data_IF_442135333779
#
_entry.id   IF_442135333779
#
_cell.length_a   1.000
_cell.length_b   1.000
_cell.length_c   1.000
_cell.angle_alpha   90.00
_cell.angle_beta   90.00
_cell.angle_gamma   90.00
#
_symmetry.space_group_name_H-M   'P 1'
#
loop_
_entity.id
_entity.type
_entity.pdbx_description
1 polymer ?
#
# COMPACT_ATOMS: atom_id res chain seq x y z
N UNK A 1 1.16 3.95 26.01
CA UNK A 1 1.65 3.05 25.23
C UNK A 1 3.30 2.88 24.88
N UNK A 2 3.49 1.78 25.02
CA UNK A 2 5.19 1.72 24.72
C UNK A 2 5.87 1.28 23.41
N UNK A 3 6.51 1.99 22.95
CA UNK A 3 7.18 2.03 21.42
C UNK A 3 7.05 0.31 21.31
N UNK A 4 7.51 -0.50 21.89
CA UNK A 4 8.28 -1.86 21.85
C UNK A 4 6.79 -2.73 21.53
N UNK A 5 5.55 -2.36 22.21
CA UNK A 5 4.52 -3.42 21.93
C UNK A 5 4.02 -3.11 21.26
N UNK A 6 3.53 -1.89 20.55
CA UNK A 6 2.59 -1.44 19.40
C UNK A 6 2.86 -1.78 18.41
N UNK A 7 3.92 -1.91 18.12
CA UNK A 7 4.85 -1.43 16.46
C UNK A 7 4.90 -3.18 16.12
N UNK A 8 5.40 -3.32 16.71
CA UNK A 8 5.84 -5.59 16.27
C UNK A 8 4.41 -5.88 16.45
N UNK A 9 2.91 -5.60 17.40
CA UNK A 9 2.10 -6.24 17.25
C UNK A 9 1.29 -6.21 15.93
N UNK A 10 1.54 -5.21 14.96
CA UNK A 10 0.75 -4.86 13.81
C UNK A 10 1.13 -6.36 12.78
N UNK A 11 2.15 -6.73 12.11
CA UNK A 11 3.02 -7.62 11.80
C UNK A 11 2.34 -8.61 12.40
N UNK A 12 2.49 -8.86 13.65
CA UNK A 12 1.74 -10.05 13.84
C UNK A 12 0.07 -10.62 14.31
N UNK A 13 -0.50 -9.48 13.99
CA UNK A 13 -1.75 -9.74 13.83
C UNK A 13 -2.15 -10.11 11.97
N UNK A 14 -1.64 -9.26 11.15
CA UNK A 14 -1.52 -9.83 10.05
C UNK A 14 -1.14 -10.87 10.01
N UNK A 15 -0.15 -11.30 10.38
CA UNK A 15 0.53 -12.80 10.00
C UNK A 15 -0.20 -14.09 10.44
N UNK A 16 -1.06 -14.01 11.06
CA UNK A 16 -1.89 -14.70 12.26
C UNK A 16 -2.34 -16.01 11.23
N UNK A 17 -3.16 -15.75 9.53
CA UNK A 17 -2.98 -17.27 9.29
C UNK A 17 -1.57 -17.83 8.74
N UNK A 18 -0.23 -16.89 8.54
CA UNK A 18 1.10 -17.81 8.19
C UNK A 18 1.17 -18.32 9.35
N UNK A 19 1.05 -17.54 10.50
CA UNK A 19 1.48 -18.53 11.95
C UNK A 19 0.32 -20.35 11.96
N UNK A 20 -0.90 -20.08 11.58
CA UNK A 20 -1.30 -20.92 12.01
C UNK A 20 -0.92 -22.51 10.66
N UNK A 21 -1.11 -21.94 9.55
CA UNK A 21 -0.56 -22.63 8.32
C UNK A 21 1.04 -23.46 9.00
N UNK A 22 2.21 -22.52 9.64
CA UNK A 22 2.93 -22.89 9.83
C UNK A 22 2.72 -24.21 10.80
N UNK A 23 2.10 -23.36 11.97
CA UNK A 23 1.99 -24.87 13.62
C UNK A 23 1.26 -25.84 12.63
N UNK A 24 0.09 -25.79 12.15
CA UNK A 24 -0.33 -27.15 11.30
C UNK A 24 0.57 -27.38 10.57
N UNK A 25 1.68 -27.45 9.74
CA UNK A 25 2.67 -28.31 9.32
C UNK A 25 3.40 -28.63 10.02
N UNK A 26 3.31 -28.25 11.60
CA UNK A 26 4.51 -28.60 12.75
C UNK A 26 4.05 -30.21 13.21
N UNK A 27 2.65 -29.48 13.33
CA UNK A 27 1.68 -30.93 13.78
C UNK A 27 1.73 -31.77 13.10
N UNK A 28 1.54 -31.73 11.91
CA UNK A 28 1.17 -32.80 10.99
C UNK A 28 2.73 -33.26 10.88
N UNK A 29 3.85 -32.86 11.18
CA UNK A 29 5.19 -33.38 11.00
C UNK A 29 5.78 -34.11 12.01
N UNK A 30 5.09 -33.70 13.06
CA UNK A 30 5.14 -34.14 14.77
C UNK A 30 4.32 -35.29 14.90
N UNK A 31 3.46 -35.69 14.19
CA UNK A 31 2.58 -36.98 14.51
C UNK A 31 1.77 -35.90 15.50
N UNK A 32 0.01 -37.10 15.53
CA UNK A 32 -0.62 -36.65 16.69
C UNK A 32 0.42 -37.19 18.36
N UNK A 33 0.01 -35.93 18.77
CA UNK A 33 0.62 -36.01 20.42
C UNK A 33 -1.11 -36.67 20.87
N UNK A 34 -1.34 -38.42 20.78
CA UNK A 34 -1.73 -39.05 21.21
C UNK A 34 -0.71 -39.59 22.58
N UNK A 35 -1.34 -38.57 23.58
CA UNK A 35 -1.12 -39.26 25.03
C UNK A 35 -0.25 -40.36 25.36
N UNK A 36 1.12 -40.94 24.76
CA UNK A 36 2.23 -41.75 25.29
C UNK A 36 3.58 -41.44 25.03
N UNK A 37 4.09 -41.07 26.03
CA UNK A 37 5.82 -40.73 26.48
C UNK A 37 6.13 -39.47 26.19
N UNK A 38 5.65 -38.91 27.24
CA UNK A 38 6.77 -37.74 27.76
C UNK A 38 8.01 -37.94 27.58
N UNK A 39 8.72 -39.22 27.59
CA UNK A 39 9.78 -39.78 27.59
C UNK A 39 10.64 -39.83 25.56
N UNK A 40 9.54 -39.85 25.16
CA UNK A 40 10.51 -39.70 23.62
C UNK A 40 10.67 -38.09 23.13
N UNK A 41 10.05 -36.92 23.83
CA UNK A 41 10.47 -35.44 23.75
C UNK A 41 11.69 -35.24 23.70
N UNK A 42 12.81 -35.94 24.62
CA UNK A 42 13.90 -35.05 24.33
C UNK A 42 15.03 -36.07 23.16
N UNK A 43 14.11 -36.73 22.69
CA UNK A 43 15.42 -36.96 21.20
C UNK A 43 14.62 -36.44 19.68
N UNK A 44 14.07 -35.54 19.57
CA UNK A 44 13.56 -34.72 18.85
C UNK A 44 14.57 -33.70 18.84
N UNK A 45 15.20 -33.53 17.88
CA UNK A 45 16.52 -32.22 17.57
C UNK A 45 15.43 -30.26 17.51
N UNK A 46 14.57 -30.54 17.11
CA UNK A 46 13.39 -29.75 16.24
C UNK A 46 13.36 -28.79 17.72
N UNK A 47 12.23 -29.15 18.95
CA UNK A 47 12.72 -28.28 20.25
C UNK A 47 13.84 -27.92 20.92
N UNK A 48 14.98 -28.67 21.02
CA UNK A 48 16.28 -28.22 21.58
C UNK A 48 17.19 -27.03 20.60
N UNK A 49 16.16 -27.33 19.38
CA UNK A 49 16.96 -26.10 18.56
C UNK A 49 16.52 -24.57 19.00
N UNK A 50 15.20 -24.51 18.70
CA UNK A 50 14.65 -23.70 19.34
C UNK A 50 14.25 -23.23 20.53
N UNK A 51 14.78 -24.19 21.43
CA UNK A 51 15.30 -23.51 22.87
C UNK A 51 16.73 -23.03 22.79
N UNK A 52 17.43 -23.66 21.71
CA UNK A 52 18.60 -23.29 21.85
C UNK A 52 18.87 -21.72 21.65
N UNK A 53 18.11 -21.50 20.23
CA UNK A 53 18.11 -20.01 20.00
C UNK A 53 17.11 -18.93 20.25
N UNK A 54 16.62 -19.69 21.04
CA UNK A 54 16.01 -18.60 22.45
C UNK A 54 16.71 -18.28 23.60
N UNK A 55 17.93 -19.28 23.80
CA UNK A 55 18.87 -18.94 24.85
C UNK A 55 19.94 -17.77 24.34
N UNK A 56 20.33 -18.30 23.17
CA UNK A 56 21.39 -17.34 22.48
C UNK A 56 21.01 -15.92 21.77
N UNK A 57 19.47 -15.55 21.49
CA UNK A 57 19.05 -14.60 21.60
C UNK A 57 18.96 -13.71 23.25
N UNK A 58 18.89 -14.28 24.09
CA UNK A 58 18.75 -14.39 25.13
C UNK A 58 20.11 -13.73 26.11
N UNK A 59 21.31 -14.63 25.88
CA UNK A 59 22.23 -14.77 26.86
C UNK A 59 23.61 -14.31 25.69
N UNK A 60 23.67 -14.00 24.69
CA UNK A 60 24.38 -13.03 23.13
C UNK A 60 25.83 -13.93 23.65
N UNK A 61 26.07 -14.97 23.61
CA UNK A 61 26.99 -15.25 23.77
C UNK A 61 27.63 -16.58 22.15
N UNK A 62 28.75 -15.55 21.65
CA UNK A 62 29.12 -15.95 20.65
C UNK A 62 30.27 -16.75 20.80
N UNK A 63 30.35 -17.69 20.38
CA UNK A 63 31.02 -18.97 20.13
C UNK A 63 32.44 -18.91 19.55
N UNK A 64 33.66 -17.80 20.21
CA UNK A 64 34.62 -18.12 19.98
C UNK A 64 35.42 -19.56 20.07
N UNK A 65 36.20 -19.74 18.78
CA UNK A 65 36.69 -21.08 19.31
C UNK A 65 38.23 -20.87 18.89
N UNK A 66 39.30 -20.96 20.38
CA UNK A 66 40.35 -21.08 19.43
C UNK A 66 41.61 -21.84 20.64
N UNK A 67 41.47 -23.03 19.41
CA UNK A 67 43.17 -23.71 20.19
C UNK A 67 42.94 -24.49 21.12
N UNK A 68 43.71 -25.79 20.19
CA UNK A 68 44.32 -26.82 21.36
C UNK A 68 43.91 -28.06 20.96
N UNK A 69 44.38 -28.99 20.20
CA UNK A 69 45.18 -30.57 20.01
C UNK A 69 44.33 -31.79 20.39
N UNK A 70 43.14 -32.50 20.03
CA UNK A 70 43.29 -33.33 19.71
C UNK A 70 42.74 -34.36 18.72
N UNK A 71 43.93 -35.41 18.00
CA UNK A 71 43.35 -36.17 17.23
C UNK A 71 42.69 -36.91 17.09
N UNK A 72 41.54 -37.55 16.95
CA UNK A 72 40.84 -39.07 16.70
C UNK A 72 40.32 -38.28 15.01
N UNK A 73 40.54 -39.33 13.77
CA UNK A 73 39.72 -39.31 12.74
C UNK A 73 38.32 -40.00 13.02
N UNK A 74 37.41 -39.48 12.37
CA UNK A 74 35.71 -39.94 12.15
C UNK A 74 35.38 -39.64 11.28
N UNK A 75 35.20 -39.13 10.06
CA UNK A 75 34.26 -38.88 9.31
C UNK A 75 33.49 -37.79 9.17
N UNK A 76 33.12 -36.88 8.60
CA UNK A 76 32.16 -35.66 7.31
C UNK A 76 32.50 -34.64 7.62
N UNK A 77 33.48 -34.20 6.84
CA UNK A 77 33.11 -32.67 6.46
C UNK A 77 31.52 -32.24 6.53
N UNK A 78 31.26 -31.07 7.33
CA UNK A 78 29.62 -30.77 7.07
C UNK A 78 29.62 -29.82 5.35
N UNK A 79 28.88 -30.98 4.68
CA UNK A 79 29.08 -30.32 3.43
C UNK A 79 27.55 -29.42 3.87
N UNK A 80 28.00 -28.60 3.40
CA UNK A 80 27.04 -27.18 2.90
C UNK A 80 26.23 -27.41 2.25
N UNK A 81 25.85 -28.63 1.31
CA UNK A 81 25.02 -29.16 0.31
C UNK A 81 24.13 -29.72 0.91
N UNK A 82 23.23 -29.99 2.51
CA UNK A 82 22.32 -30.86 2.21
C UNK A 82 21.15 -30.96 1.86
N UNK A 83 20.92 -31.53 1.01
CA UNK A 83 19.42 -31.71 0.28
C UNK A 83 18.42 -31.78 1.17
N UNK A 84 18.41 -31.59 2.07
CA UNK A 84 17.36 -31.04 3.09
C UNK A 84 16.81 -29.66 3.60
N UNK A 85 18.11 -29.30 3.13
CA UNK A 85 18.01 -27.72 3.41
C UNK A 85 17.34 -26.99 2.11
N UNK A 86 18.10 -27.34 0.77
CA UNK A 86 17.20 -27.02 -0.39
C UNK A 86 16.24 -27.70 -0.49
N UNK A 87 15.44 -28.11 0.13
CA UNK A 87 13.74 -28.90 0.22
C UNK A 87 13.59 -28.02 0.90
N UNK A 88 13.70 -28.15 1.88
CA UNK A 88 13.00 -27.03 3.00
C UNK A 88 12.64 -25.51 2.19
N UNK A 89 13.86 -25.20 1.52
CA UNK A 89 13.65 -23.67 0.53
C UNK A 89 12.83 -24.04 -0.97
N UNK A 90 13.06 -24.96 -0.97
CA UNK A 90 11.88 -25.38 -2.65
C UNK A 90 10.52 -25.37 -2.10
N UNK A 91 9.82 -26.14 -0.82
CA UNK A 91 8.97 -26.07 -0.18
C UNK A 91 8.16 -24.88 0.38
N UNK A 92 8.97 -23.94 0.45
CA UNK A 92 8.11 -22.21 0.11
C UNK A 92 7.49 -22.08 -0.65
N UNK A 93 7.66 -22.42 -1.74
CA UNK A 93 7.47 -22.41 -2.95
C UNK A 93 5.95 -22.97 -3.41
N UNK A 94 6.46 -24.73 -3.12
CA UNK A 94 5.51 -25.67 -3.20
C UNK A 94 4.31 -25.61 -2.32
N UNK A 95 4.44 -25.40 -0.77
CA UNK A 95 3.80 -24.99 0.12
C UNK A 95 2.60 -24.07 0.08
N UNK A 96 2.92 -22.95 -0.67
CA UNK A 96 1.51 -21.49 -1.21
C UNK A 96 0.60 -22.88 -2.41
N UNK A 97 1.14 -23.47 -3.21
CA UNK A 97 1.13 -23.70 -4.61
C UNK A 97 -0.43 -24.65 -3.77
N UNK A 98 -0.06 -25.95 -2.98
CA UNK A 98 -1.05 -27.05 -2.64
C UNK A 98 -1.87 -26.22 -1.22
N UNK A 99 -1.67 -25.43 -0.87
CA UNK A 99 -3.17 -24.57 -0.21
C UNK A 99 -4.14 -24.58 -0.82
N UNK A 100 -4.23 -24.29 -2.25
CA UNK A 100 -5.56 -24.12 -2.85
C UNK A 100 -6.33 -25.34 -3.42
N UNK A 101 -5.93 -26.40 -3.22
CA UNK A 101 -6.92 -27.44 -3.34
C UNK A 101 -7.31 -28.29 -2.24
N UNK A 102 -6.99 -27.84 -0.88
CA UNK A 102 -6.97 -28.96 0.28
C UNK A 102 -8.32 -27.65 1.08
N UNK A 103 -9.53 -28.15 1.55
CA UNK A 103 -10.42 -27.78 2.43
C UNK A 103 -9.45 -27.04 3.11
N UNK A 104 -9.78 -25.54 3.49
CA UNK A 104 -8.23 -25.04 4.69
C UNK A 104 -9.58 -25.44 6.23
N UNK A 105 -8.54 -25.95 6.99
CA UNK A 105 -8.91 -25.87 8.12
C UNK A 105 -9.62 -25.37 8.75
N UNK A 106 -10.44 -25.92 10.11
CA UNK A 106 -11.67 -24.86 10.53
C UNK A 106 -11.10 -24.01 11.69
N UNK A 107 -9.54 -24.27 11.70
CA UNK A 107 -8.61 -23.36 12.64
C UNK A 107 -8.09 -21.88 11.38
N UNK A 108 -7.84 -22.33 10.37
CA UNK A 108 -7.53 -21.45 9.60
C UNK A 108 -8.60 -20.29 9.30
N UNK A 109 -9.80 -21.49 8.91
CA UNK A 109 -11.07 -20.27 8.38
C UNK A 109 -11.70 -19.17 9.70
N UNK A 110 -11.14 -19.93 10.58
CA UNK A 110 -11.25 -19.19 11.74
C UNK A 110 -10.83 -17.72 11.98
N UNK A 111 -9.23 -18.13 11.65
CA UNK A 111 -8.50 -16.74 12.16
C UNK A 111 -8.41 -16.37 10.97
N UNK A 112 -8.70 -16.47 9.51
CA UNK A 112 -8.88 -15.89 8.26
C UNK A 112 -9.97 -14.72 8.40
N UNK A 113 -11.29 -15.01 9.19
CA UNK A 113 -12.10 -14.14 9.85
C UNK A 113 -11.94 -13.16 10.32
N UNK A 114 -11.31 -13.48 11.66
CA UNK A 114 -10.93 -12.96 13.13
C UNK A 114 -9.82 -11.76 12.73
N UNK A 115 -8.73 -12.06 11.84
CA UNK A 115 -7.64 -11.12 11.57
C UNK A 115 -8.10 -9.90 11.14
N UNK A 116 -8.96 -9.29 10.36
CA UNK A 116 -9.48 -7.99 9.52
C UNK A 116 -9.87 -7.45 10.63
N UNK A 117 -10.77 -8.13 11.73
CA UNK A 117 -11.85 -7.24 13.13
C UNK A 117 -10.91 -7.24 14.26
N UNK A 118 -9.85 -7.65 13.92
CA UNK A 118 -8.41 -7.53 15.28
C UNK A 118 -7.91 -6.57 14.64
N UNK A 119 -8.00 -6.42 13.47
CA UNK A 119 -7.13 -5.06 12.44
C UNK A 119 -7.79 -3.49 13.03
N UNK A 120 -9.35 -3.88 12.48
CA UNK A 120 -9.99 -3.06 12.53
C UNK A 120 -10.15 -2.40 14.10
N UNK A 121 -10.22 -2.74 15.24
CA UNK A 121 -9.61 -2.56 16.98
C UNK A 121 -8.50 -2.27 16.75
N UNK A 122 -7.57 -2.74 16.44
CA UNK A 122 -6.08 -2.33 16.40
C UNK A 122 -5.67 -0.83 15.96
N UNK A 123 -6.43 -0.64 14.51
CA UNK A 123 -5.89 0.67 14.00
C UNK A 123 -7.78 2.10 14.79
N UNK A 124 -8.38 1.03 14.98
CA UNK A 124 -9.49 2.23 16.21
C UNK A 124 -8.16 2.69 16.94
N UNK A 125 -7.58 1.79 17.98
CA UNK A 125 -7.36 2.63 19.53
C UNK A 125 -5.96 3.08 18.59
N UNK A 126 -5.23 3.09 17.47
CA UNK A 126 -3.98 4.04 16.51
C UNK A 126 -4.67 5.02 16.51
N UNK A 127 -5.98 5.29 15.96
CA UNK A 127 -6.06 6.60 15.82
C UNK A 127 -6.67 7.20 16.87
N UNK A 128 -7.13 6.84 17.62
CA UNK A 128 -6.87 7.47 19.91
C UNK A 128 -6.41 7.85 20.23
N UNK A 129 -5.49 6.82 20.39
CA UNK A 129 -4.72 6.63 21.55
C UNK A 129 -3.54 6.97 21.81
N UNK A 130 -2.51 6.39 20.51
CA UNK A 130 -1.53 6.42 20.35
C UNK A 130 -0.87 7.92 19.60
N UNK A 131 0.50 7.61 20.05
CA UNK A 131 1.15 9.17 19.54
C UNK A 131 1.92 9.30 17.91
N UNK A 132 1.87 10.65 17.39
CA UNK A 132 1.74 10.97 16.10
C UNK A 132 2.90 10.63 15.70
N UNK A 133 4.19 10.33 16.37
CA UNK A 133 5.45 9.47 16.27
C UNK A 133 5.04 8.18 15.83
N UNK A 134 4.47 7.28 16.00
CA UNK A 134 4.50 5.89 16.53
C UNK A 134 3.43 5.83 15.25
N UNK A 135 2.47 6.29 14.89
CA UNK A 135 1.65 6.18 13.72
C UNK A 135 2.64 6.69 12.23
N UNK A 136 3.11 8.01 12.73
CA UNK A 136 4.13 7.95 11.27
C UNK A 136 5.00 6.76 11.10
N UNK A 137 5.53 6.21 11.90
CA UNK A 137 6.28 5.22 12.45
C UNK A 137 5.85 3.29 11.78
N UNK A 138 4.76 3.66 12.13
CA UNK A 138 3.69 2.47 11.44
C UNK A 138 3.27 2.38 9.74
N UNK A 139 2.92 3.59 9.14
CA UNK A 139 2.49 3.60 7.93
C UNK A 139 3.50 2.78 6.87
N UNK A 140 4.85 3.14 7.03
CA UNK A 140 5.87 2.81 6.07
C UNK A 140 5.77 1.26 6.25
N UNK A 141 5.38 0.33 7.75
CA UNK A 141 5.26 -0.69 7.55
C UNK A 141 3.82 -1.27 7.05
N UNK A 142 2.98 -0.14 6.92
CA UNK A 142 1.65 -1.03 6.35
C UNK A 142 1.96 -0.49 4.87
N UNK A 143 2.82 0.14 4.40
CA UNK A 143 2.56 0.33 3.03
C UNK A 143 3.97 -0.93 2.27
N UNK A 144 4.46 -1.20 3.23
CA UNK A 144 5.36 -2.00 3.07
C UNK A 144 5.18 -3.82 2.78
N UNK A 145 3.79 -4.12 3.54
CA UNK A 145 3.26 -5.42 4.02
C UNK A 145 1.91 -5.06 2.87
N UNK A 146 1.96 -4.34 2.22
CA UNK A 146 0.28 -4.69 1.45
C UNK A 146 0.80 -5.11 0.43
N UNK A 147 1.76 -5.50 -0.49
CA UNK A 147 1.94 -6.42 -1.45
C UNK A 147 2.35 -8.04 -0.97
N UNK A 148 2.33 -8.76 0.16
CA UNK A 148 2.77 -9.35 1.02
C UNK A 148 1.82 -9.78 2.22
N UNK A 149 0.24 -9.74 1.69
CA UNK A 149 -0.63 -10.82 2.43
C UNK A 149 -0.77 -11.91 2.04
N UNK A 150 -1.30 -13.04 3.07
CA UNK A 150 -1.59 -13.95 2.59
C UNK A 150 -2.56 -14.69 1.54
N UNK A 151 -2.13 -15.36 0.90
CA UNK A 151 -3.00 -15.48 -0.51
C UNK A 151 -4.11 -15.84 -0.85
N UNK A 152 -5.22 -15.15 0.12
CA UNK A 152 -6.76 -15.91 0.38
C UNK A 152 -7.36 -14.73 -0.27
N UNK A 153 -8.12 -14.32 -1.64
CA UNK A 153 -8.79 -13.44 -1.91
C UNK A 153 -9.83 -13.01 -0.77
N UNK A 154 -10.75 -13.24 -0.16
CA UNK A 154 -11.56 -12.69 0.70
C UNK A 154 -11.07 -11.89 1.80
N UNK A 155 -9.73 -12.66 2.50
CA UNK A 155 -8.85 -12.50 3.18
C UNK A 155 -8.36 -10.63 2.96
N UNK A 156 -7.44 -11.32 1.85
CA UNK A 156 -6.60 -10.12 1.16
C UNK A 156 -7.34 -8.53 0.74
N UNK A 157 -8.70 -8.98 0.43
CA UNK A 157 -9.34 -7.66 -0.38
C UNK A 157 -9.73 -6.84 1.70
N UNK A 158 -10.61 -7.70 2.49
CA UNK A 158 -11.08 -6.92 3.46
C UNK A 158 -9.54 -6.85 3.81
N UNK A 159 -8.70 -6.53 3.82
CA UNK A 159 -7.41 -6.65 4.99
C UNK A 159 -6.90 -5.24 4.37
N UNK A 160 -6.43 -5.57 2.59
CA UNK A 160 -6.07 -4.26 1.65
C UNK A 160 -7.12 -3.36 1.84
N UNK A 161 -8.17 -3.42 1.68
CA UNK A 161 -9.51 -2.56 2.42
C UNK A 161 -8.84 -1.54 3.44
N UNK A 162 -8.62 -2.37 4.82
CA UNK A 162 -8.34 -1.44 6.04
C UNK A 162 -7.12 -0.85 6.45
N UNK A 163 -6.09 -1.58 5.64
CA UNK A 163 -4.94 -0.96 5.39
C UNK A 163 -5.23 0.16 4.85
N UNK A 164 -5.74 0.45 3.28
CA UNK A 164 -6.28 1.78 2.46
C UNK A 164 -7.13 2.89 3.89
N UNK A 165 -7.55 2.49 4.30
CA UNK A 165 -9.22 3.18 5.23
C UNK A 165 -7.71 3.55 6.24
N UNK A 166 -7.35 3.03 7.19
CA UNK A 166 -6.60 3.48 7.81
C UNK A 166 -4.86 4.31 7.28
N UNK A 167 -4.82 4.21 6.39
CA UNK A 167 -3.50 5.01 6.06
C UNK A 167 -4.05 6.76 4.96
N UNK A 168 -5.68 6.03 4.72
CA UNK A 168 -6.14 7.75 4.07
C UNK A 168 -6.57 8.50 5.47
N UNK A 169 -7.10 7.60 6.22
CA UNK A 169 -7.61 8.24 7.58
C UNK A 169 -6.17 9.22 8.71
N UNK A 170 -5.22 8.19 8.19
CA UNK A 170 -3.87 8.72 9.00
C UNK A 170 -3.58 10.44 8.20
N UNK A 171 -3.69 9.85 7.03
CA UNK A 171 -2.73 11.57 5.91
C UNK A 171 -4.06 12.48 5.95
N UNK A 172 -5.26 12.28 6.08
CA UNK A 172 -6.64 13.15 6.42
C UNK A 172 -6.61 13.92 7.97
N UNK A 173 -5.85 13.30 8.93
CA UNK A 173 -5.63 13.57 10.34
C UNK A 173 -4.19 14.27 10.61
N UNK A 174 -3.01 13.94 10.18
CA UNK A 174 -1.79 14.17 9.63
C UNK A 174 -1.04 14.31 8.15
N UNK A 175 -1.91 15.58 7.92
CA UNK A 175 -0.97 15.81 6.24
C UNK A 175 0.53 16.24 6.20
N UNK A 176 0.76 16.21 7.02
CA UNK A 176 2.77 16.35 7.60
C UNK A 176 3.08 15.09 7.35
N UNK A 177 2.70 14.09 7.71
CA UNK A 177 3.51 12.63 7.25
C UNK A 177 3.72 12.59 5.82
N UNK A 178 2.71 12.92 4.84
CA UNK A 178 3.16 13.16 3.42
C UNK A 178 4.66 13.00 3.20
N UNK A 179 4.76 14.75 3.97
CA UNK A 179 6.02 15.12 3.64
C UNK A 179 7.34 13.98 4.31
N UNK A 180 7.11 13.58 6.05
CA UNK A 180 7.94 13.06 6.29
C UNK A 180 8.17 11.65 5.72
N UNK A 181 7.24 10.91 5.17
CA UNK A 181 6.91 9.78 4.46
C UNK A 181 7.24 9.64 2.97
N UNK A 182 7.80 10.89 2.32
CA UNK A 182 7.86 10.79 1.09
C UNK A 182 8.74 9.78 0.11
N UNK A 183 9.83 9.20 0.77
CA UNK A 183 10.64 8.57 0.39
C UNK A 183 9.90 7.05 0.28
N UNK A 184 9.26 6.59 1.34
CA UNK A 184 8.53 5.41 1.52
C UNK A 184 7.27 5.30 0.20
N UNK A 185 6.59 6.36 0.26
CA UNK A 185 5.47 6.75 -0.55
C UNK A 185 6.28 6.60 -2.06
N UNK A 186 6.90 7.50 -2.68
CA UNK A 186 7.49 7.16 -3.71
C UNK A 186 8.14 6.29 -4.64
N UNK A 187 8.41 5.23 -2.89
CA UNK A 187 9.11 4.19 -3.07
C UNK A 187 7.34 2.89 -3.81
N UNK A 188 6.77 2.90 -3.14
CA UNK A 188 5.59 2.55 -4.00
C UNK A 188 4.71 2.77 -5.02
N UNK A 189 5.28 4.03 -5.22
CA UNK A 189 4.58 5.03 -6.54
C UNK A 189 5.32 3.97 -7.80
N UNK A 190 6.49 3.87 -7.71
CA UNK A 190 7.57 3.02 -8.61
C UNK A 190 6.88 1.77 -9.09
N UNK A 191 6.57 0.93 -7.94
CA UNK A 191 6.51 0.15 -7.85
C UNK A 191 4.60 -0.60 -8.45
N UNK A 192 3.71 0.91 -8.76
CA UNK A 192 2.11 0.71 -9.14
C UNK A 192 2.08 -0.36 -10.19
N UNK A 193 3.05 -0.72 -11.52
CA UNK A 193 2.91 -1.45 -12.37
C UNK A 193 3.27 -3.24 -12.43
N UNK A 194 3.28 -3.27 -10.94
CA UNK A 194 3.78 -4.84 -10.17
C UNK A 194 2.63 -5.80 -10.59
N UNK A 195 1.44 -5.12 -9.88
CA UNK A 195 0.69 -5.95 -9.03
C UNK A 195 -1.06 -5.15 -9.33
N UNK A 196 -2.09 -5.45 -9.90
CA UNK A 196 -3.51 -4.51 -9.50
C UNK A 196 -3.21 -3.79 -7.95
N UNK A 197 -3.16 -4.52 -7.12
CA UNK A 197 -3.43 -4.26 -5.89
C UNK A 197 -2.50 -2.99 -5.48
N UNK A 198 -1.24 -3.11 -6.07
CA UNK A 198 -0.22 -2.26 -5.89
C UNK A 198 -0.55 -0.97 -6.92
N UNK A 199 -0.99 -0.90 -7.97
CA UNK A 199 -1.82 -0.13 -8.56
C UNK A 199 -2.71 0.75 -7.92
N UNK A 200 -3.51 0.18 -7.35
CA UNK A 200 -4.94 0.73 -6.04
C UNK A 200 -4.00 1.60 -4.99
N UNK A 201 -3.07 0.79 -4.13
CA UNK A 201 -1.86 1.65 -3.49
C UNK A 201 -1.49 3.00 -4.00
N UNK A 202 -1.15 2.82 -5.08
CA UNK A 202 -0.51 3.89 -5.78
C UNK A 202 -1.47 5.14 -6.28
N UNK A 203 -3.06 4.86 -6.31
CA UNK A 203 -3.83 5.31 -6.90
C UNK A 203 -4.12 6.51 -5.53
N UNK A 204 -4.31 5.09 -4.10
CA UNK A 204 -4.58 6.25 -2.94
C UNK A 204 -3.53 7.24 -2.55
N UNK A 205 -2.19 6.59 -2.54
CA UNK A 205 -0.81 7.80 -2.40
C UNK A 205 -1.00 8.86 -3.09
N UNK A 206 -1.02 8.68 -4.77
CA UNK A 206 -1.17 9.86 -5.24
C UNK A 206 -2.49 11.14 -5.37
N UNK A 207 -3.80 10.35 -4.95
CA UNK A 207 -4.23 11.03 -4.42
C UNK A 207 -4.20 11.82 -3.17
N UNK A 208 -3.45 11.48 -2.20
CA UNK A 208 -3.37 12.01 -0.45
C UNK A 208 -2.17 12.69 -0.92
N UNK A 209 -1.44 12.84 -1.88
CA UNK A 209 -0.43 13.46 -1.88
C UNK A 209 -1.12 15.00 -2.82
N UNK A 210 -1.87 14.44 -3.47
CA UNK A 210 -2.85 15.80 -4.21
C UNK A 210 -3.70 16.71 -3.26
N UNK A 211 -4.08 15.77 -2.41
CA UNK A 211 -5.65 16.68 -1.55
C UNK A 211 -4.52 17.24 -0.47
N UNK A 212 -3.76 16.81 0.25
CA UNK A 212 -2.87 17.69 1.14
C UNK A 212 -1.90 18.46 0.56
N UNK A 213 -1.43 18.69 -0.52
CA UNK A 213 -0.18 19.57 -1.12
C UNK A 213 0.98 19.25 -0.66
N UNK A 214 0.83 17.80 -0.69
CA UNK A 214 2.70 17.17 -0.14
C UNK A 214 2.78 17.43 1.04
N UNK A 215 1.90 17.61 2.40
CA UNK A 215 2.56 17.86 3.32
C UNK A 215 1.26 18.74 4.18
N UNK A 216 1.07 20.01 3.58
CA UNK A 216 0.44 21.42 3.49
C UNK A 216 1.10 22.47 3.59
N UNK A 217 1.00 23.65 3.87
CA UNK A 217 1.65 25.04 3.49
C UNK A 217 2.85 25.08 3.54
N UNK A 218 3.49 24.56 4.73
CA UNK A 218 4.68 24.23 5.38
C UNK A 218 5.73 23.85 5.02
N UNK A 219 5.29 22.56 3.95
CA UNK A 219 6.38 21.90 3.34
C UNK A 219 6.71 21.84 2.15
N UNK A 220 7.25 23.06 1.68
CA UNK A 220 7.38 23.46 0.26
C UNK A 220 8.13 22.63 -0.74
N UNK A 221 9.36 22.46 0.20
CA UNK A 221 10.57 22.11 -0.20
C UNK A 221 10.25 20.26 -0.52
N UNK A 222 9.61 19.59 0.58
CA UNK A 222 8.91 18.26 -0.07
C UNK A 222 8.26 18.36 -1.02
N UNK A 223 7.30 18.98 -1.25
CA UNK A 223 5.84 19.56 -2.04
C UNK A 223 6.69 19.32 -3.35
N UNK A 224 7.75 20.26 -3.63
CA UNK A 224 8.43 20.44 -4.78
C UNK A 224 9.26 18.52 -5.03
N UNK A 225 9.79 18.49 -4.57
CA UNK A 225 10.43 16.94 -4.82
C UNK A 225 9.71 15.76 -4.61
N UNK A 226 7.87 15.80 -4.31
CA UNK A 226 7.35 14.96 -4.46
C UNK A 226 6.33 15.41 -5.68
N UNK A 227 6.52 16.71 -6.60
CA UNK A 227 5.92 17.39 -7.46
C UNK A 227 7.40 16.36 -8.78
N UNK A 228 8.18 16.27 -8.75
CA UNK A 228 9.36 16.44 -9.62
C UNK A 228 9.63 14.74 -9.67
N UNK A 229 8.81 14.10 -8.81
CA UNK A 229 8.48 12.80 -8.78
C UNK A 229 7.83 12.11 -9.53
N UNK A 230 6.80 13.07 -9.08
CA UNK A 230 5.47 12.52 -9.90
C UNK A 230 5.38 12.98 -11.65
N UNK A 231 6.32 14.18 -12.23
CA UNK A 231 6.28 14.67 -12.95
C UNK A 231 7.29 13.89 -13.90
N UNK A 232 8.20 12.96 -13.90
CA UNK A 232 9.34 11.88 -13.80
C UNK A 232 8.09 10.57 -13.85
N UNK A 233 7.58 10.71 -13.44
CA UNK A 233 6.60 9.58 -13.24
C UNK A 233 5.86 9.64 -14.52
N UNK A 234 5.22 10.64 -14.70
CA UNK A 234 4.54 11.61 -16.36
C UNK A 234 5.21 10.92 -17.65
N UNK A 235 6.32 11.79 -17.17
CA UNK A 235 7.10 11.50 -18.72
C UNK A 235 7.56 9.96 -19.26
N UNK A 236 7.87 9.29 -17.95
CA UNK A 236 8.55 7.98 -18.29
C UNK A 236 7.18 7.15 -18.80
N UNK A 237 6.07 7.88 -18.30
CA UNK A 237 4.92 6.83 -19.35
C UNK A 237 4.54 7.52 -20.31
N UNK A 238 4.69 8.78 -20.58
CA UNK A 238 4.57 9.33 -22.26
C UNK A 238 5.54 9.17 -23.11
N UNK A 239 6.64 8.70 -22.49
CA UNK A 239 7.73 8.23 -23.33
C UNK A 239 7.76 6.41 -23.61
N UNK A 240 7.19 5.86 -22.71
CA UNK A 240 6.70 4.58 -23.02
C UNK A 240 5.59 3.91 -24.25
N UNK A 241 4.82 5.10 -23.80
CA UNK A 241 3.55 4.96 -24.92
C UNK A 241 3.99 5.47 -25.93
N UNK A 242 5.11 6.32 -26.27
CA UNK A 242 5.48 6.34 -27.65
C UNK A 242 6.16 4.95 -28.58
N UNK A 243 7.44 4.31 -27.66
CA UNK A 243 7.80 2.70 -27.63
C UNK A 243 6.93 1.68 -28.35
N UNK A 244 5.39 1.69 -27.24
CA UNK A 244 4.56 0.54 -27.50
C UNK A 244 3.93 1.02 -28.69
N UNK A 245 3.89 2.15 -29.56
CA UNK A 245 3.00 2.23 -30.81
C UNK A 245 3.87 1.51 -32.19
N UNK A 246 5.16 0.79 -32.01
CA UNK A 246 5.59 0.37 -33.11
C UNK A 246 5.60 -1.02 -33.21
N UNK A 247 4.92 -1.77 -32.30
CA UNK A 247 4.96 -2.84 -31.99
C UNK A 247 3.80 -3.55 -31.71
N UNK A 248 2.19 -2.89 -31.75
CA UNK A 248 1.40 -3.54 -31.26
C UNK A 248 0.35 -3.40 -32.41
N UNK A 249 0.20 -4.16 -33.82
CA UNK A 249 -0.92 -3.54 -34.76
C UNK A 249 -1.55 -5.39 -34.82
N UNK A 250 -0.29 -6.72 -33.90
CA UNK A 250 -1.32 -7.88 -33.71
C UNK A 250 -1.66 -8.63 -32.32
N UNK A 251 -2.88 -8.77 -32.35
CA UNK A 251 -3.52 -9.66 -31.14
C UNK A 251 -3.66 -9.34 -29.71
N UNK A 252 -4.11 -7.87 -29.21
CA UNK A 252 -4.30 -7.51 -27.92
C UNK A 252 -4.73 -8.48 -27.02
N UNK A 253 -4.10 -8.95 -26.39
CA UNK A 253 -4.58 -9.97 -25.24
C UNK A 253 -5.71 -8.59 -24.16
N UNK A 254 -6.79 -9.47 -23.70
CA UNK A 254 -7.22 -8.99 -22.19
C UNK A 254 -6.45 -8.15 -21.42
N UNK A 255 -5.62 -9.03 -20.81
CA UNK A 255 -4.68 -8.77 -20.08
C UNK A 255 -4.02 -7.70 -20.63
N UNK A 256 -3.65 -6.92 -21.60
CA UNK A 256 -2.70 -5.80 -22.16
C UNK A 256 -3.89 -4.70 -22.30
N UNK A 257 -5.19 -4.88 -22.32
CA UNK A 257 -6.21 -3.84 -22.01
C UNK A 257 -6.29 -3.32 -20.77
N UNK A 258 -6.87 -4.65 -19.80
CA UNK A 258 -6.72 -3.85 -18.12
C UNK A 258 -5.49 -3.17 -17.83
N UNK A 259 -4.20 -3.50 -17.96
CA UNK A 259 -2.96 -2.86 -18.10
C UNK A 259 -2.55 -1.68 -18.48
N UNK A 260 -3.29 -1.49 -19.59
CA UNK A 260 -3.46 -0.06 -20.43
C UNK A 260 -4.19 0.81 -19.65
N UNK A 261 -5.64 0.23 -19.38
CA UNK A 261 -6.88 1.18 -18.68
C UNK A 261 -5.93 1.28 -17.09
N UNK A 262 -5.26 0.70 -16.59
CA UNK A 262 -5.14 0.71 -15.04
C UNK A 262 -4.07 1.39 -14.63
N UNK A 263 -2.96 1.70 -15.94
CA UNK A 263 -1.82 3.03 -16.33
C UNK A 263 -2.46 3.92 -16.40
N UNK A 264 -3.73 4.30 -17.37
CA UNK A 264 -4.68 5.32 -18.13
C UNK A 264 -5.04 6.05 -16.62
N UNK A 265 -5.63 5.31 -15.82
CA UNK A 265 -6.47 5.18 -14.46
C UNK A 265 -5.24 6.18 -13.89
N UNK A 266 -4.34 5.58 -13.53
CA UNK A 266 -2.78 6.29 -12.27
C UNK A 266 -2.20 7.46 -13.30
N UNK A 267 -2.10 7.76 -14.08
CA UNK A 267 -1.93 9.00 -15.01
C UNK A 267 -3.06 9.85 -15.08
N UNK A 268 -4.01 9.52 -14.95
CA UNK A 268 -5.09 10.68 -14.01
C UNK A 268 -5.19 10.99 -13.03
N UNK A 269 -4.18 10.24 -12.26
CA UNK A 269 -4.42 10.29 -11.01
C UNK A 269 -3.00 11.28 -10.77
N UNK A 270 -2.55 10.81 -11.43
CA UNK A 270 -0.69 12.13 -11.27
C UNK A 270 -0.75 13.15 -11.87
N UNK A 271 -2.31 13.00 -12.99
CA UNK A 271 -2.11 14.95 -13.83
C UNK A 271 -2.82 15.38 -13.01
N UNK A 272 -3.76 14.52 -11.70
CA UNK A 272 -4.53 15.62 -11.16
C UNK A 272 -4.16 15.85 -9.69
N UNK A 273 -2.98 14.94 -9.08
CA UNK A 273 -1.97 15.17 -8.00
C UNK A 273 -0.82 16.57 -8.38
N UNK A 274 -0.56 16.62 -9.60
CA UNK A 274 0.32 17.76 -9.99
C UNK A 274 -0.28 18.86 -10.11
N UNK A 275 -1.72 18.59 -10.94
CA UNK A 275 -2.55 20.26 -10.57
C UNK A 275 -2.87 20.48 -9.24
N UNK A 276 -3.24 20.03 -8.63
CA UNK A 276 -4.07 20.26 -6.86
C UNK A 276 -2.64 20.63 -6.24
N UNK A 277 -1.30 19.63 -6.52
CA UNK A 277 -0.33 20.20 -5.97
C UNK A 277 0.39 22.28 -6.24
N UNK A 278 0.63 22.14 -8.01
CA UNK A 278 0.34 23.61 -8.69
C UNK A 278 -0.70 24.29 -7.65
N UNK A 279 -1.95 24.04 -7.10
CA UNK A 279 -2.75 24.76 -6.79
C UNK A 279 -2.48 25.12 -5.54
N UNK A 280 -1.77 24.50 -4.64
CA UNK A 280 -1.71 24.71 -2.60
C UNK A 280 -0.30 25.24 -3.20
N UNK A 281 0.65 24.92 -3.71
CA UNK A 281 2.18 25.85 -3.68
C UNK A 281 2.25 26.44 -5.23
N UNK A 282 2.09 27.34 -5.28
CA UNK A 282 1.88 28.48 -6.63
C UNK A 282 3.20 28.70 -7.18
N UNK A 283 4.45 28.39 -6.80
CA UNK A 283 5.88 28.49 -7.25
C UNK A 283 5.59 27.68 -8.23
N UNK A 284 4.99 25.66 -8.05
CA UNK A 284 4.98 25.10 -8.94
C UNK A 284 3.78 25.12 -10.08
N UNK A 285 3.58 26.37 -10.12
CA UNK A 285 2.42 26.43 -11.57
C UNK A 285 2.65 26.49 -12.70
N UNK A 286 3.61 27.36 -13.32
CA UNK A 286 4.40 27.21 -13.93
C UNK A 286 5.16 26.26 -14.71
N UNK A 287 5.59 25.35 -13.84
CA UNK A 287 5.82 24.12 -14.36
C UNK A 287 5.00 22.90 -14.77
N UNK A 288 3.79 23.07 -13.54
CA UNK A 288 2.45 22.26 -13.68
C UNK A 288 2.15 22.82 -15.32
N UNK A 289 1.70 23.45 -15.70
CA UNK A 289 1.26 23.87 -16.45
C UNK A 289 2.31 23.18 -18.35
N UNK A 290 3.51 23.43 -17.90
CA UNK A 290 4.22 23.15 -18.95
C UNK A 290 4.40 21.31 -19.15
N UNK A 291 4.33 20.79 -17.59
CA UNK A 291 4.16 18.99 -17.46
C UNK A 291 3.01 18.65 -18.45
N UNK A 292 1.82 19.38 -17.88
CA UNK A 292 0.55 19.11 -18.38
C UNK A 292 -0.01 19.77 -20.22
N UNK A 293 0.72 20.50 -20.16
CA UNK A 293 0.90 20.87 -21.42
C UNK A 293 1.47 20.29 -22.82
N UNK A 294 2.52 19.69 -21.83
CA UNK A 294 2.89 18.16 -22.97
C UNK A 294 2.61 17.16 -22.83
N UNK A 295 1.38 16.55 -22.06
CA UNK A 295 0.38 15.73 -21.97
C UNK A 295 -0.81 15.82 -23.08
N UNK A 296 -0.90 17.86 -22.67
CA UNK A 296 -1.97 17.90 -23.94
C UNK A 296 -1.42 17.72 -25.32
N UNK A 297 -0.18 17.84 -25.61
CA UNK A 297 -0.02 17.63 -26.68
C UNK A 297 0.39 16.75 -27.27
N UNK A 298 0.65 15.48 -26.23
CA UNK A 298 0.66 13.76 -26.93
C UNK A 298 0.02 13.47 -27.58
N UNK A 299 -0.03 13.11 -29.13
CA UNK A 299 -1.24 12.45 -29.31
C UNK A 299 -1.71 10.56 -28.85
N UNK A 300 -0.89 10.53 -28.42
CA UNK A 300 -0.27 8.75 -28.21
C UNK A 300 -1.13 8.84 -26.07
N UNK A 301 -1.59 9.72 -25.38
CA UNK A 301 -2.38 9.55 -24.35
C UNK A 301 -3.32 9.53 -24.29
N UNK A 302 -4.21 8.25 -23.73
CA UNK A 302 -5.05 8.34 -23.18
C UNK A 302 -6.41 9.25 -22.83
N UNK A 303 -7.49 8.86 -23.78
CA UNK A 303 -8.14 10.24 -24.23
C UNK A 303 -8.80 10.72 -22.66
N UNK A 304 -9.05 9.76 -21.96
CA UNK A 304 -9.03 10.39 -20.33
C UNK A 304 -7.87 11.06 -19.60
N UNK A 305 -7.12 10.75 -20.01
CA UNK A 305 -5.55 11.27 -19.36
C UNK A 305 -5.69 12.60 -20.30
N UNK A 306 -5.81 13.06 -21.70
CA UNK A 306 -5.73 14.05 -22.66
C UNK A 306 -6.59 15.12 -21.99
N UNK A 307 -7.91 14.71 -22.00
CA UNK A 307 -9.02 15.58 -21.54
C UNK A 307 -8.71 16.22 -20.23
N UNK A 308 -8.40 14.91 -19.23
CA UNK A 308 -8.10 16.07 -18.01
C UNK A 308 -6.78 16.70 -17.74
N UNK A 309 -5.58 16.72 -18.38
CA UNK A 309 -4.84 17.24 -18.57
C UNK A 309 -5.30 18.94 -19.56
N UNK A 310 -5.89 18.71 -20.46
CA UNK A 310 -6.53 19.65 -21.07
C UNK A 310 -7.54 20.65 -20.06
N UNK A 311 -8.46 20.26 -18.81
CA UNK A 311 -9.43 20.58 -18.14
C UNK A 311 -8.64 21.83 -17.21
N UNK A 312 -7.33 20.33 -16.95
CA UNK A 312 -6.71 21.29 -15.50
C UNK A 312 -5.78 22.65 -16.05
N UNK A 313 -5.61 22.89 -17.45
CA UNK A 313 -4.53 23.43 -18.07
C UNK A 313 -5.68 25.03 -18.38
N UNK A 314 -6.51 24.62 -18.77
CA UNK A 314 -8.07 25.48 -18.51
C UNK A 314 -8.48 26.34 -17.10
N UNK A 315 -8.29 25.55 -16.22
CA UNK A 315 -8.68 25.95 -15.24
C UNK A 315 -7.62 26.73 -14.69
N UNK A 316 -6.47 26.16 -14.56
CA UNK A 316 -5.00 26.95 -13.84
C UNK A 316 -5.01 28.12 -14.60
N UNK A 317 -5.82 28.65 -15.58
CA UNK A 317 -5.90 29.62 -16.17
C UNK A 317 -6.42 30.98 -15.39
N UNK A 318 -7.24 30.71 -14.31
CA UNK A 318 -7.96 31.55 -13.47
C UNK A 318 -7.66 30.76 -11.72
N UNK A 319 -6.57 31.33 -11.65
CA UNK A 319 -6.27 30.90 -10.23
C UNK A 319 -7.30 30.90 -9.24
N UNK A 320 -8.52 31.80 -8.95
CA UNK A 320 -9.07 32.00 -7.83
C UNK A 320 -10.41 30.61 -8.14
N UNK A 321 -10.79 30.43 -9.34
CA UNK A 321 -11.42 29.29 -10.01
C UNK A 321 -10.65 27.80 -9.52
N UNK A 322 -9.50 27.78 -9.73
CA UNK A 322 -8.80 26.90 -9.77
C UNK A 322 -8.36 26.10 -8.26
N UNK A 323 -8.81 27.52 -7.20
CA UNK A 323 -8.24 27.00 -5.62
C UNK A 323 -9.45 27.07 -5.18
N UNK A 324 -10.70 27.35 -5.58
CA UNK A 324 -12.26 26.96 -5.48
C UNK A 324 -12.31 25.23 -5.54
N UNK A 325 -11.76 25.23 -6.71
CA UNK A 325 -12.25 23.49 -6.89
C UNK A 325 -11.28 22.27 -6.79
N UNK A 326 -10.09 22.81 -6.54
CA UNK A 326 -8.66 22.00 -6.36
C UNK A 326 -8.06 22.40 -5.01
N UNK A 327 -8.34 23.17 -4.23
CA UNK A 327 -8.01 23.59 -3.31
C UNK A 327 -8.51 22.50 -2.40
N UNK A 328 -7.78 22.79 -0.96
CA UNK A 328 -7.37 21.50 -0.03
C UNK A 328 -9.17 21.63 0.59
N UNK A 329 -9.85 20.39 0.38
CA UNK A 329 -11.25 20.39 1.57
C UNK A 329 -11.83 20.91 2.45
N UNK A 330 -10.59 20.97 3.58
CA UNK A 330 -10.81 21.49 5.04
C UNK A 330 -9.80 22.33 5.06
N UNK A 331 -9.78 23.79 5.52
CA UNK A 331 -8.87 24.64 5.89
C UNK A 331 -8.09 24.03 6.99
N UNK A 332 -6.93 23.64 6.71
CA UNK A 332 -5.52 23.51 7.48
C UNK A 332 -6.09 24.62 9.24
N UNK A 333 -5.78 24.30 10.35
CA UNK A 333 -6.03 24.70 11.32
C UNK A 333 -5.10 25.72 11.46
N UNK A 334 -5.55 26.89 11.68
CA UNK A 334 -4.64 28.21 11.78
C UNK A 334 -4.53 29.38 11.12
N UNK A 335 -4.50 29.16 9.41
CA UNK A 335 -4.53 30.32 8.04
C UNK A 335 -6.04 30.39 7.96
N UNK A 336 -6.36 32.22 8.26
CA UNK A 336 -6.97 32.76 8.25
C UNK A 336 -7.64 32.41 6.98
N UNK A 337 -8.84 32.43 6.67
CA UNK A 337 -10.24 33.24 5.67
C UNK A 337 -9.37 34.42 4.87
N UNK A 338 -8.95 33.96 3.51
CA UNK A 338 -8.80 35.13 2.24
C UNK A 338 -8.17 34.70 1.39
N UNK A 339 -8.57 34.22 0.30
CA UNK A 339 -9.06 35.21 -1.18
C UNK A 339 -10.33 34.61 -1.92
N UNK A 340 -11.44 35.47 -2.09
CA UNK A 340 -12.31 34.73 -3.19
C UNK A 340 -12.64 33.33 -2.49
N UNK A 341 -13.54 33.84 -1.13
CA UNK A 341 -14.39 33.01 -0.72
C UNK A 341 -15.97 33.08 -0.99
N UNK A 342 -16.25 32.82 -2.10
CA UNK A 342 -17.71 32.91 -2.20
C UNK A 342 -18.56 32.43 -1.31
N UNK A 343 -19.26 33.08 -0.76
CA UNK A 343 -20.03 32.39 0.43
C UNK A 343 -21.16 31.56 0.33
N UNK A 344 -21.35 31.08 -0.27
CA UNK A 344 -22.14 28.97 -1.06
C UNK A 344 -23.29 29.16 0.06
N UNK A 345 -23.40 29.84 1.38
CA UNK A 345 -24.09 29.39 2.06
C UNK A 345 -25.73 30.01 1.82
N UNK A 346 -25.90 30.85 0.72
CA UNK A 346 -27.04 31.21 0.16
C UNK A 346 -27.49 30.52 -0.90
N UNK A 347 -26.43 29.44 -1.49
CA UNK A 347 -27.19 28.53 -2.45
C UNK A 347 -27.57 27.54 -2.19
N UNK A 348 -28.58 27.42 -1.29
CA UNK A 348 -28.86 25.91 -0.55
C UNK A 348 -30.28 25.87 -1.66
N UNK A 349 -30.29 26.00 -2.56
CA UNK A 349 -31.13 25.54 -3.62
C UNK A 349 -31.03 24.77 -4.55
N UNK A 350 -29.75 24.52 -5.04
CA UNK A 350 -28.96 23.73 -5.91
C UNK A 350 -28.28 22.80 -5.35
N UNK A 351 -28.52 21.58 -5.47
CA UNK A 351 -27.67 19.99 -5.13
C UNK A 351 -26.53 20.21 -5.42
N UNK A 352 -25.67 20.27 -4.45
CA UNK A 352 -24.61 19.54 -4.22
C UNK A 352 -24.29 18.30 -4.39
N UNK A 353 -24.19 17.34 -5.77
CA UNK A 353 -23.68 16.01 -5.67
C UNK A 353 -22.45 15.91 -4.96
N UNK A 354 -22.06 16.05 -3.87
CA UNK A 354 -20.64 14.99 -3.57
C UNK A 354 -20.84 14.03 -4.21
N UNK A 355 -20.26 13.67 -5.25
CA UNK A 355 -19.84 12.43 -6.24
C UNK A 355 -18.20 11.92 -5.24
N UNK A 356 -18.27 10.91 -4.63
CA UNK A 356 -16.69 10.71 -4.26
C UNK A 356 -15.99 10.41 -5.48
N UNK A 357 -14.78 10.91 -6.11
CA UNK A 357 -14.29 10.68 -7.11
C UNK A 357 -13.59 8.83 -7.63
N UNK A 358 -14.18 8.00 -6.92
CA UNK A 358 -13.87 7.34 -7.18
C UNK A 358 -14.90 6.06 -8.14
N UNK A 359 -16.22 7.58 -8.47
CA UNK A 359 -17.39 6.87 -9.29
C UNK A 359 -16.91 7.11 -10.51
N UNK A 360 -15.94 7.78 -10.79
CA UNK A 360 -15.60 8.83 -12.27
C UNK A 360 -14.87 7.50 -13.03
N UNK A 361 -15.30 6.40 -12.41
CA UNK A 361 -14.28 5.15 -13.57
C UNK A 361 -15.49 4.47 -14.18
N UNK A 362 -16.04 4.53 -15.47
CA UNK A 362 -16.66 3.06 -15.82
C UNK A 362 -16.27 2.34 -16.34
N UNK A 363 -16.91 0.96 -16.45
CA UNK A 363 -17.69 0.76 -17.46
C UNK A 363 -19.43 0.70 -16.55
N UNK A 364 -20.40 1.76 -17.07
CA UNK A 364 -21.71 1.38 -17.29
C UNK A 364 -22.52 0.55 -15.95
N UNK A 365 -22.69 1.46 -14.93
CA UNK A 365 -23.97 1.12 -14.72
C UNK A 365 -25.28 2.12 -14.82
N UNK A 366 -26.36 2.18 -15.24
CA UNK A 366 -27.33 3.39 -15.22
C UNK A 366 -27.83 3.15 -14.14
N UNK A 367 -27.56 4.64 -13.19
CA UNK A 367 -28.00 4.25 -11.79
C UNK A 367 -29.50 5.70 -12.18
N UNK A 368 -30.46 5.18 -11.39
CA UNK A 368 -31.81 5.93 -11.86
C UNK A 368 -32.03 6.80 -10.35
N UNK A 369 -32.27 8.39 -10.55
CA UNK A 369 -32.38 8.91 -9.20
C UNK A 369 -33.22 8.81 -8.04
N UNK A 370 -34.20 6.86 -8.69
CA UNK A 370 -34.75 6.18 -7.70
C UNK A 370 -33.71 5.71 -6.45
N UNK A 371 -32.50 5.32 -6.90
CA UNK A 371 -31.26 4.93 -6.20
C UNK A 371 -31.00 5.47 -4.52
N UNK A 372 -31.43 6.88 -5.20
CA UNK A 372 -30.59 7.47 -3.90
C UNK A 372 -31.13 8.20 -2.91
N UNK A 373 -33.13 7.80 -3.15
CA UNK A 373 -33.59 8.70 -2.05
C UNK A 373 -34.22 6.87 -1.11
N UNK A 374 -33.61 6.94 -0.44
CA UNK A 374 -34.29 5.31 0.40
C UNK A 374 -35.84 6.12 0.88
N UNK A 375 -37.09 5.57 0.29
CA UNK A 375 -38.21 5.65 0.68
C UNK A 375 -38.09 5.22 2.24
N UNK A 376 -38.89 6.30 2.73
CA UNK A 376 -39.38 6.16 4.44
C UNK A 376 -40.06 5.20 4.64
#
# INVERSE_FOLDING_TARGET
MSPGSFIPLFPSLLDLPILVVALEKVEKSSGPLIGSSIASIQKNTAPKMLLALMDEAYTGSTIEDGGGDSEFEDSSAIDVSDPLFLEILKDENDGIAAAVNNPYSDRLKAVLRLTPRLLDVYFSIALRDVNDSLICALVPLLLSRFATIFPDKIFSYEVHKRLLEFILATFQRYPNFIALLKKPIMGRLGEAYDSPDKTELALQLCWAIGEHGGGGGSHKDEARELFESLELLLYENLSSSRLGMAQEVSLSSDKDTYRRSSQSRLMCFVVTAIAKLATHHRELLPRARVSLGKVARSRISDMRVWRRACDYLGLMKDPAICSSILGPSRPSQGTTQKIGSINWSEGATKMIAHIPFYILGPPFHDFSFSDILSHR
#
